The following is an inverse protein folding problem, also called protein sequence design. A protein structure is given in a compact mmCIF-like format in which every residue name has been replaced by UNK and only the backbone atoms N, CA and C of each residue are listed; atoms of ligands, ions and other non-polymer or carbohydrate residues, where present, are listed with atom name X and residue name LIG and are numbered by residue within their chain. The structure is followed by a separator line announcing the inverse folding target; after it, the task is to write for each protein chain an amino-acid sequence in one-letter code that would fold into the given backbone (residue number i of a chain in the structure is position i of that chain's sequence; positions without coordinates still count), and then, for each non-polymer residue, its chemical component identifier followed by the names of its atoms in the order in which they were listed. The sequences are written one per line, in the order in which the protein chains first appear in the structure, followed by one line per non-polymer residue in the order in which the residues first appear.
data_IF_883863951546
#
_entry.id   IF_883863951546
#
_cell.length_a   1.000
_cell.length_b   1.000
_cell.length_c   1.000
_cell.angle_alpha   90.00
_cell.angle_beta   90.00
_cell.angle_gamma   90.00
#
_symmetry.space_group_name_H-M   'P 1'
#
loop_
_entity.id
_entity.type
_entity.pdbx_description
1 polymer ?
#
# COMPACT_ATOMS: atom_id res chain seq x y z
N UNK A 1 -9.58 -0.86 8.79
CA UNK A 1 -9.09 -1.92 10.33
C UNK A 1 -8.29 -0.75 10.96
N UNK A 2 -8.20 -0.74 12.56
CA UNK A 2 -7.71 0.36 13.13
C UNK A 2 -7.13 -0.75 14.25
N UNK A 3 -5.68 -0.44 14.53
CA UNK A 3 -4.84 -1.34 16.12
C UNK A 3 -4.14 -0.11 16.43
N UNK A 4 -3.67 -0.31 17.71
CA UNK A 4 -3.11 0.31 18.62
C UNK A 4 -1.36 0.33 18.78
N UNK A 5 -1.26 -0.73 18.38
CA UNK A 5 0.30 -1.66 18.10
C UNK A 5 0.97 -1.49 17.09
N UNK A 6 2.20 -1.98 16.68
CA UNK A 6 2.76 -2.24 15.43
C UNK A 6 2.08 -3.54 14.87
N UNK A 7 2.44 -3.71 13.78
CA UNK A 7 2.15 -4.70 12.61
C UNK A 7 0.82 -4.54 12.25
N UNK A 8 0.04 -3.90 11.82
CA UNK A 8 -1.46 -3.77 11.22
C UNK A 8 -1.06 -3.41 10.06
N UNK A 9 -2.28 -4.44 9.22
CA UNK A 9 -2.16 -4.86 7.59
C UNK A 9 -3.76 -5.00 8.01
N UNK A 10 -4.46 -4.47 6.45
CA UNK A 10 -5.89 -4.83 6.14
C UNK A 10 -6.02 -6.19 6.08
N UNK A 11 -5.17 -6.96 5.78
CA UNK A 11 -4.89 -8.76 5.54
C UNK A 11 -4.89 -9.22 6.43
N UNK A 12 -3.17 -8.66 6.83
CA UNK A 12 -2.34 -9.38 7.72
C UNK A 12 -1.74 -8.68 8.69
N UNK A 13 -1.75 -8.95 9.86
CA UNK A 13 -0.54 -7.88 10.76
C UNK A 13 1.33 -8.22 10.41
N UNK A 14 1.28 -10.05 10.52
CA UNK A 14 2.40 -10.00 10.58
C UNK A 14 2.60 -11.53 9.95
N UNK A 15 3.23 -11.86 8.91
CA UNK A 15 3.11 -13.02 8.08
C UNK A 15 4.55 -13.42 8.34
N UNK A 16 5.34 -14.35 9.07
CA UNK A 16 6.38 -14.80 9.39
C UNK A 16 6.77 -15.89 8.75
N UNK A 17 5.76 -16.81 8.41
CA UNK A 17 5.60 -18.15 7.50
C UNK A 17 4.74 -17.88 6.39
N UNK A 18 5.26 -18.07 5.31
CA UNK A 18 4.05 -18.27 3.77
C UNK A 18 3.91 -16.97 3.20
N UNK A 19 3.91 -16.94 2.61
CA UNK A 19 3.84 -15.71 1.02
C UNK A 19 2.09 -15.23 1.16
N UNK A 20 1.82 -14.13 0.98
CA UNK A 20 0.22 -13.35 0.87
C UNK A 20 0.25 -13.08 -0.53
N UNK A 21 -0.66 -13.57 -0.84
CA UNK A 21 -1.31 -13.69 -2.34
C UNK A 21 -2.39 -13.58 -3.03
N UNK A 22 -2.78 -12.31 -3.81
CA UNK A 22 -3.83 -12.46 -4.70
C UNK A 22 -4.73 -12.08 -3.56
N UNK A 23 -4.72 -11.00 -2.43
CA UNK A 23 -5.43 -10.10 -1.75
C UNK A 23 -5.57 -8.85 -1.69
N UNK A 24 -6.89 -8.30 -1.62
CA UNK A 24 -7.25 -6.70 -1.99
C UNK A 24 -7.83 -6.31 -0.74
N UNK A 25 -7.61 -5.02 -0.21
CA UNK A 25 -8.05 -4.42 0.82
C UNK A 25 -8.62 -3.02 -0.13
N UNK A 26 -9.39 -2.49 0.73
CA UNK A 26 -10.00 -1.19 -0.20
C UNK A 26 -10.22 -0.25 1.26
N UNK A 27 -10.07 -0.63 2.54
CA UNK A 27 -10.38 -0.19 3.49
C UNK A 27 -9.42 0.43 4.04
N UNK A 28 -10.15 1.73 5.03
CA UNK A 28 -8.49 2.39 5.62
C UNK A 28 -8.10 1.68 6.48
N UNK A 29 -6.60 1.58 6.63
CA UNK A 29 -5.92 1.12 7.84
C UNK A 29 -5.04 1.40 8.70
N UNK A 30 -5.56 1.98 10.27
CA UNK A 30 -5.21 3.26 11.03
C UNK A 30 -4.36 1.98 11.90
N UNK A 31 -3.11 2.41 12.72
CA UNK A 31 -2.52 2.53 14.00
C UNK A 31 -2.40 3.64 14.35
N UNK A 32 -3.04 3.86 15.59
CA UNK A 32 -2.61 5.16 16.50
C UNK A 32 -1.34 4.90 17.33
N UNK A 33 -0.45 5.16 16.66
CA UNK A 33 0.67 5.50 17.36
C UNK A 33 1.94 4.03 17.29
N UNK A 34 1.11 3.14 16.24
CA UNK A 34 2.18 1.98 16.03
C UNK A 34 2.85 2.24 14.64
N UNK A 35 3.78 1.59 14.52
CA UNK A 35 4.69 1.22 13.15
C UNK A 35 4.29 -0.01 12.55
N UNK A 36 5.15 -0.04 11.17
CA UNK A 36 4.88 -1.13 10.52
C UNK A 36 3.12 -1.44 9.72
N UNK A 37 2.86 -0.38 9.16
CA UNK A 37 1.61 -0.12 8.62
C UNK A 37 1.00 -0.78 7.44
N UNK A 38 0.36 -1.28 6.98
CA UNK A 38 0.32 -1.72 5.41
C UNK A 38 -1.01 -1.62 4.76
N UNK A 39 -1.74 -1.32 3.85
CA UNK A 39 -2.61 -1.90 3.45
C UNK A 39 -2.83 -3.17 3.18
N UNK A 40 -1.92 -4.31 2.95
CA UNK A 40 -2.15 -5.87 3.01
C UNK A 40 -1.59 -6.56 4.06
N UNK A 41 -0.22 -6.02 4.19
CA UNK A 41 0.69 -6.37 5.74
C UNK A 41 1.37 -5.28 6.75
N UNK A 42 1.14 -5.24 8.05
CA UNK A 42 2.22 -4.51 8.47
C UNK A 42 3.29 -5.03 8.25
N UNK A 43 3.94 -6.20 8.28
CA UNK A 43 4.67 -7.15 8.19
C UNK A 43 5.09 -8.39 7.36
N UNK A 44 5.39 -8.66 6.36
CA UNK A 44 5.68 -9.98 5.69
C UNK A 44 6.96 -10.23 5.43
N UNK A 45 7.63 -11.55 5.66
CA UNK A 45 9.12 -11.69 5.60
C UNK A 45 8.95 -12.91 4.34
N UNK A 46 7.89 -12.95 3.72
CA UNK A 46 8.32 -13.90 2.52
C UNK A 46 7.41 -12.72 1.75
N UNK A 47 6.84 -13.50 0.40
CA UNK A 47 6.70 -12.63 -0.66
C UNK A 47 4.69 -12.37 -0.30
N UNK A 48 5.16 -11.11 -1.12
CA UNK A 48 3.82 -10.22 -1.81
C UNK A 48 3.66 -10.60 -3.05
N UNK A 49 2.64 -11.13 -3.38
CA UNK A 49 2.16 -11.14 -4.71
C UNK A 49 1.12 -10.60 -5.11
N UNK A 50 0.61 -10.16 -5.93
CA UNK A 50 -0.65 -9.79 -6.71
C UNK A 50 -1.92 -9.01 -6.15
N UNK A 51 -1.70 -8.74 -4.67
CA UNK A 51 -2.23 -7.54 -4.46
C UNK A 51 -2.44 -6.35 -4.34
N UNK A 52 -3.82 -6.04 -3.93
CA UNK A 52 -3.88 -4.74 -4.64
C UNK A 52 -5.01 -4.07 -3.15
N UNK A 53 -4.07 -2.88 -3.44
CA UNK A 53 -4.62 -2.02 -1.98
C UNK A 53 -5.15 -0.34 -2.60
N UNK A 54 -5.95 0.22 -1.41
CA UNK A 54 -6.42 1.65 -1.53
C UNK A 54 -6.64 2.08 -0.50
N UNK A 55 -7.15 3.05 -0.07
CA UNK A 55 -7.50 3.75 0.96
C UNK A 55 -6.16 4.32 2.12
N UNK A 56 -6.94 5.23 3.06
CA UNK A 56 -5.85 5.80 3.83
C UNK A 56 -5.28 5.33 4.90
N UNK A 57 -4.02 5.14 5.06
CA UNK A 57 -3.21 4.46 5.42
C UNK A 57 -2.09 5.45 6.90
N UNK A 58 -2.67 5.15 8.06
CA UNK A 58 -2.05 5.67 9.00
C UNK A 58 -1.45 5.18 10.15
N UNK A 59 -0.31 6.29 10.37
CA UNK A 59 0.73 4.79 11.60
C UNK A 59 1.91 5.93 11.95
N UNK A 60 2.99 5.58 12.65
CA UNK A 60 3.57 6.55 13.20
C UNK A 60 4.85 6.23 12.51
N UNK A 61 5.61 5.25 11.80
CA UNK A 61 6.68 4.81 10.88
C UNK A 61 7.02 3.59 10.27
N UNK A 62 7.33 3.57 9.14
CA UNK A 62 7.35 2.23 8.23
C UNK A 62 5.66 1.87 7.53
N UNK A 63 5.21 3.34 6.77
CA UNK A 63 3.85 2.71 6.68
C UNK A 63 4.11 2.52 4.82
N UNK A 64 2.86 1.32 4.50
CA UNK A 64 3.02 1.16 2.86
C UNK A 64 1.59 1.03 2.42
N UNK A 65 2.05 0.88 0.78
CA UNK A 65 0.78 0.48 0.46
C UNK A 65 0.08 -0.31 0.55
N UNK A 66 1.46 -1.38 0.40
CA UNK A 66 0.96 -2.55 0.22
C UNK A 66 1.60 -3.20 1.56
N UNK A 67 3.03 -2.61 2.08
CA UNK A 67 3.48 -3.19 3.42
C UNK A 67 4.07 -2.30 3.92
N UNK A 68 4.25 -2.43 5.64
CA UNK A 68 4.72 -1.41 6.22
C UNK A 68 6.04 -1.86 6.43
N UNK A 69 6.39 -3.38 6.70
CA UNK A 69 7.38 -3.91 5.71
C UNK A 69 8.06 -5.23 5.14
N UNK A 70 8.27 -5.01 3.61
CA UNK A 70 8.58 -6.27 3.01
C UNK A 70 9.71 -6.92 2.82
N UNK A 71 9.72 -8.48 2.31
CA UNK A 71 10.69 -9.06 1.97
C UNK A 71 10.63 -8.54 -0.10
N UNK A 72 9.83 -9.50 -0.70
CA UNK A 72 9.51 -9.81 -1.78
C UNK A 72 8.42 -9.73 -1.99
N UNK A 73 7.90 -8.47 -2.66
CA UNK A 73 6.99 -7.78 -3.11
C UNK A 73 6.55 -7.74 -5.50
N UNK A 74 5.80 -8.41 -5.56
CA UNK A 74 5.77 -8.76 -6.89
C UNK A 74 4.43 -8.59 -7.47
N UNK A 75 4.59 -7.52 -8.39
CA UNK A 75 2.95 -7.74 -9.23
C UNK A 75 1.67 -6.79 -8.23
N UNK A 76 2.10 -5.87 -7.73
CA UNK A 76 0.99 -5.54 -6.38
C UNK A 76 1.12 -3.72 -6.78
N UNK A 77 -0.45 -3.68 -6.38
CA UNK A 77 -0.72 -1.91 -7.10
C UNK A 77 -1.25 -1.38 -6.23
N UNK A 78 -0.86 -0.22 -5.63
CA UNK A 78 -1.29 0.50 -4.59
C UNK A 78 -1.91 2.03 -4.92
N UNK A 79 -3.06 2.40 -4.51
CA UNK A 79 -3.92 3.60 -4.74
C UNK A 79 -4.30 3.82 -3.14
N UNK A 80 -2.98 4.57 -2.33
CA UNK A 80 -3.09 5.14 -1.02
C UNK A 80 -3.13 6.58 -0.54
N UNK A 81 -3.97 6.95 0.29
CA UNK A 81 -2.95 7.94 0.81
C UNK A 81 -2.05 7.68 2.08
N UNK A 82 -1.09 8.09 2.24
CA UNK A 82 0.05 7.79 3.55
C UNK A 82 -0.45 8.75 4.20
N UNK A 83 -0.13 8.99 5.80
CA UNK A 83 0.44 9.46 6.37
C UNK A 83 1.43 9.80 6.68
N UNK A 84 2.37 11.12 5.98
CA UNK A 84 3.45 11.15 5.80
C UNK A 84 4.20 11.94 7.30
N UNK A 85 3.58 11.64 8.30
CA UNK A 85 4.06 12.58 9.93
C UNK A 85 4.98 11.87 10.31
N UNK A 86 5.41 10.58 9.92
CA UNK A 86 6.42 9.82 10.42
C UNK A 86 7.77 9.44 9.50
N UNK A 87 8.71 8.45 9.97
CA UNK A 87 9.14 8.07 8.48
C UNK A 87 9.38 6.88 8.36
N UNK A 88 9.92 6.14 7.10
CA UNK A 88 9.96 5.20 5.80
C UNK A 88 8.64 5.47 5.37
N UNK A 89 7.76 6.16 5.13
CA UNK A 89 6.37 6.31 3.82
C UNK A 89 6.93 5.74 2.65
N UNK A 90 6.13 4.74 2.16
CA UNK A 90 6.49 4.41 0.71
C UNK A 90 5.01 4.10 0.07
N UNK A 91 4.59 4.05 -1.31
CA UNK A 91 3.46 3.80 -1.70
C UNK A 91 3.47 2.30 -2.07
N UNK A 92 4.47 1.47 -1.95
CA UNK A 92 4.18 -0.08 -2.25
C UNK A 92 4.78 -0.23 -0.81
N UNK A 93 5.73 0.00 -0.50
CA UNK A 93 6.26 -0.80 1.34
C UNK A 93 6.69 0.63 2.09
N UNK A 94 6.62 0.83 3.66
CA UNK A 94 7.48 1.91 4.10
C UNK A 94 9.10 1.22 4.34
N UNK A 95 9.41 -0.01 4.43
CA UNK A 95 10.72 -0.31 4.28
C UNK A 95 10.78 -1.82 3.66
N UNK A 96 11.99 -2.39 2.66
CA UNK A 96 12.15 -3.29 2.43
C UNK A 96 13.25 -4.17 3.25
N UNK A 97 13.19 -5.30 3.42
CA UNK A 97 14.05 -6.02 3.95
C UNK A 97 15.55 -5.90 2.90
N UNK A 98 16.34 -6.25 3.43
CA UNK A 98 18.27 -5.86 2.99
C UNK A 98 17.99 -6.91 1.55
N UNK A 99 17.68 -8.09 1.95
CA UNK A 99 17.54 -9.31 0.78
C UNK A 99 16.22 -9.39 0.34
N UNK A 100 15.44 -7.97 0.19
CA UNK A 100 14.32 -7.86 -0.52
C UNK A 100 14.17 -7.64 -1.68
N UNK A 101 13.23 -8.17 -2.67
CA UNK A 101 13.00 -8.04 -3.84
C UNK A 101 11.92 -7.28 -3.94
N UNK A 102 12.10 -6.38 -5.44
CA UNK A 102 10.63 -5.25 -5.52
C UNK A 102 10.78 -6.09 -6.99
N UNK A 103 9.51 -6.15 -7.93
CA UNK A 103 9.46 -6.41 -9.04
C UNK A 103 8.01 -6.30 -9.70
N UNK A 104 7.99 -5.11 -10.49
CA UNK A 104 6.35 -5.17 -11.44
C UNK A 104 5.33 -4.25 -10.35
N UNK A 105 5.40 -3.81 -9.42
CA UNK A 105 4.28 -3.12 -8.72
C UNK A 105 4.65 -1.75 -9.09
N UNK A 106 3.10 -1.45 -8.96
CA UNK A 106 3.08 0.22 -9.71
C UNK A 106 1.69 0.84 -8.18
N UNK A 107 1.93 2.04 -8.31
CA UNK A 107 1.44 3.03 -7.64
C UNK A 107 0.68 4.19 -8.38
N UNK A 108 -0.20 4.92 -7.89
CA UNK A 108 -0.25 6.47 -8.01
C UNK A 108 0.40 7.60 -7.71
N UNK A 109 1.17 8.23 -8.49
CA UNK A 109 2.41 8.98 -7.93
C UNK A 109 1.03 9.91 -7.13
N UNK A 110 2.14 11.24 -6.39
CA UNK A 110 1.25 12.34 -5.72
C UNK A 110 1.50 12.45 -4.16
N UNK A 111 2.79 11.27 -3.57
CA UNK A 111 2.90 11.71 -2.09
C UNK A 111 4.67 10.95 -2.20
N UNK A 112 4.14 9.79 -1.23
CA UNK A 112 5.41 9.04 -1.34
C UNK A 112 6.16 8.40 -2.35
N UNK A 113 7.59 8.35 -2.59
CA UNK A 113 7.81 7.53 -3.02
C UNK A 113 7.48 5.97 -3.37
N UNK A 114 8.35 5.21 -3.81
CA UNK A 114 7.96 3.44 -4.12
C UNK A 114 8.30 2.82 -2.01
N UNK A 115 9.21 3.19 -1.92
CA UNK A 115 9.95 2.60 -0.60
C UNK A 115 10.30 3.49 0.12
N UNK A 116 10.42 4.18 0.82
CA UNK A 116 10.77 5.02 1.94
C UNK A 116 11.45 6.35 1.09
N UNK A 117 10.26 6.97 0.63
CA UNK A 117 10.63 7.80 -0.22
C UNK A 117 11.23 8.24 -1.38
N UNK A 118 12.40 6.50 -1.60
CA UNK A 118 12.75 6.66 -2.86
C UNK A 118 12.45 6.16 -4.03
N UNK A 119 12.22 5.95 -4.96
CA UNK A 119 11.92 5.66 -6.44
C UNK A 119 12.48 4.26 -6.77
N UNK A 120 11.78 2.98 -7.18
CA UNK A 120 12.92 1.66 -7.26
C UNK A 120 12.61 1.70 -8.86
N UNK A 121 13.45 1.87 -9.37
CA UNK A 121 13.30 1.22 -11.06
C UNK A 121 13.32 -0.13 -11.18
N UNK A 122 11.91 -0.04 -11.98
CA UNK A 122 11.84 -2.40 -12.27
C UNK A 122 11.22 -2.37 -11.17
N UNK A 123 10.88 -2.22 -9.95
CA UNK A 123 10.12 -2.11 -8.72
C UNK A 123 9.39 -2.05 -8.04
N UNK A 124 9.13 -0.90 -8.27
CA UNK A 124 8.01 0.42 -7.85
C UNK A 124 8.02 1.75 -8.71
N UNK A 125 6.72 1.17 -9.11
CA UNK A 125 6.91 2.24 -10.60
C UNK A 125 5.50 3.45 -10.36
N UNK A 126 5.87 4.37 -10.32
CA UNK A 126 4.93 5.66 -10.57
C UNK A 126 3.86 5.78 -11.60
N UNK A 127 2.96 5.98 -11.38
CA UNK A 127 2.12 6.23 -12.65
C UNK A 127 1.23 7.15 -12.71
N UNK A 128 0.33 7.44 -13.54
CA UNK A 128 -0.70 8.59 -12.88
C UNK A 128 -1.89 7.87 -12.92
N UNK A 129 -3.14 8.30 -12.41
CA UNK A 129 -4.14 7.73 -11.90
C UNK A 129 -4.86 7.19 -13.35
N UNK A 130 -4.64 7.79 -14.52
CA UNK A 130 -5.02 7.41 -15.82
C UNK A 130 -4.12 5.88 -16.40
N UNK A 131 -3.22 6.22 -16.36
CA UNK A 131 -2.51 5.28 -16.60
C UNK A 131 -2.05 3.91 -15.57
N UNK A 132 -2.63 4.07 -14.39
CA UNK A 132 -2.84 2.87 -13.38
C UNK A 132 -3.76 2.51 -14.03
N UNK A 133 -4.87 2.86 -13.98
CA UNK A 133 -6.12 2.74 -14.21
C UNK A 133 -6.71 1.84 -15.87
N UNK A 134 -5.54 2.20 -16.73
CA UNK A 134 -5.18 1.33 -18.02
C UNK A 134 -4.72 0.00 -17.91
N UNK A 135 -3.90 -0.35 -16.37
CA UNK A 135 -3.53 -1.59 -16.11
C UNK A 135 -4.64 -2.76 -15.92
N UNK A 136 -3.90 -4.39 -16.16
CA UNK A 136 -5.08 -5.04 -15.67
C UNK A 136 -5.10 -4.75 -14.18
N UNK A 137 -5.84 -3.80 -13.12
CA UNK A 137 -6.59 -3.98 -12.23
C UNK A 137 -7.81 -4.01 -11.71
N UNK A 138 -8.25 -4.90 -10.46
CA UNK A 138 -9.42 -4.42 -9.88
C UNK A 138 -10.43 -3.56 -10.41
N UNK A 139 -11.98 -3.38 -10.55
CA UNK A 139 -12.53 -2.26 -10.97
C UNK A 139 -12.89 -1.18 -9.70
N UNK A 140 -12.79 -1.53 -8.50
CA UNK A 140 -12.91 -1.05 -7.49
C UNK A 140 -11.70 0.17 -7.50
N UNK A 141 -10.50 -0.12 -8.24
CA UNK A 141 -9.75 1.08 -8.77
C UNK A 141 -10.36 2.40 -9.24
N UNK A 142 -11.00 2.03 -10.44
CA UNK A 142 -11.74 2.56 -11.39
C UNK A 142 -13.21 3.29 -10.80
N UNK A 143 -13.81 2.76 -10.18
CA UNK A 143 -15.00 2.82 -9.30
C UNK A 143 -14.88 4.21 -8.35
N UNK A 144 -14.68 4.80 -8.52
CA UNK A 144 -15.23 6.07 -7.69
C UNK A 144 -16.52 6.23 -7.79
N UNK A 145 -17.08 5.89 -6.46
CA UNK A 145 -18.64 6.88 -6.36
C UNK A 145 -18.28 8.23 -6.16
N UNK A 146 -17.68 8.90 -7.13
CA UNK A 146 -17.88 10.40 -7.19
C UNK A 146 -19.27 10.82 -6.69
N UNK A 147 -19.57 10.79 -5.70
CA UNK A 147 -21.06 11.49 -4.86
C UNK A 147 -20.91 13.04 -5.14
N UNK A 148 -21.22 13.11 -6.18
CA UNK A 148 -21.49 14.81 -7.02
C UNK A 148 -22.58 15.23 -5.89
N UNK A 149 -22.12 15.80 -4.85
CA UNK A 149 -23.05 16.74 -4.07
C UNK A 149 -22.95 18.46 -4.71
N UNK A 150 -23.37 18.30 -6.20
CA UNK A 150 -23.74 19.43 -6.42
C UNK A 150 -25.45 20.17 -5.97
N UNK A 151 -24.83 20.87 -4.82
CA UNK A 151 -26.29 21.38 -4.02
C UNK A 151 -27.40 22.30 -5.25
N UNK A 152 -28.29 20.83 -5.40
CA UNK A 152 -29.25 20.96 -5.75
C UNK A 152 -29.23 20.72 -7.37
N UNK A 153 -28.41 20.08 -7.56
CA UNK A 153 -27.86 19.36 -9.20
C UNK A 153 -28.05 18.13 -8.92
N UNK A 154 -28.87 17.04 -8.97
CA UNK A 154 -28.21 15.93 -9.19
C UNK A 154 -28.97 15.27 -10.11
#
# INVERSE_FOLDING_TARGET
MTGKKDYVGGVVGKAEYGAVISCESYAPVESTGGSYVGGIAGSASYAIRSCYSMGRITGKNNIGGIAGEGCDIFYSYAYNDLDMSGEGQGSIAGKVSDDGTLYGNYYVEGGAGGVDGIGYHGGATPLSYQEFCSKDVPDAFSQFTITFQADGVE
#
